data_IF_423363122147
#
_entry.id   IF_423363122147
#
_cell.length_a   1.000
_cell.length_b   1.000
_cell.length_c   1.000
_cell.angle_alpha   90.00
_cell.angle_beta   90.00
_cell.angle_gamma   90.00
#
_symmetry.space_group_name_H-M   'P 1'
#
loop_
_entity.id
_entity.type
_entity.pdbx_description
1 polymer ?
#
# COMPACT_ATOMS: atom_id res chain seq x y z
N UNK A 1 -11.88 9.60 4.66
CA UNK A 1 -11.70 8.23 4.01
C UNK A 1 -12.44 8.39 2.48
N UNK A 2 -12.39 7.02 1.82
CA UNK A 2 -12.44 6.76 0.33
C UNK A 2 -14.19 7.84 0.09
N UNK A 3 -14.93 6.73 1.01
CA UNK A 3 -16.44 7.24 0.35
C UNK A 3 -16.75 8.57 1.25
N UNK A 4 -16.48 9.07 2.34
CA UNK A 4 -16.72 10.29 2.76
C UNK A 4 -16.30 11.07 1.74
N UNK A 5 -15.01 10.96 1.04
CA UNK A 5 -14.52 12.09 -0.08
C UNK A 5 -15.38 11.98 -1.08
N UNK A 6 -15.33 13.94 -1.63
CA UNK A 6 -15.82 14.17 -2.88
C UNK A 6 -15.29 14.45 -3.88
N UNK A 7 -15.34 14.17 -4.99
CA UNK A 7 -14.65 15.20 -6.06
C UNK A 7 -14.83 17.11 -5.89
N UNK A 8 -15.47 17.54 -4.88
CA UNK A 8 -15.48 18.53 -5.40
C UNK A 8 -15.04 19.27 -4.09
N UNK A 9 -15.13 18.26 -3.06
CA UNK A 9 -14.19 18.33 -1.91
C UNK A 9 -12.36 18.36 -2.03
N UNK A 10 -12.26 17.51 -2.81
CA UNK A 10 -11.01 17.27 -3.51
C UNK A 10 -10.38 18.77 -4.10
N UNK A 11 -11.08 18.84 -4.99
CA UNK A 11 -11.15 20.23 -6.33
C UNK A 11 -10.88 21.74 -4.96
N UNK A 12 -11.81 21.90 -4.22
CA UNK A 12 -11.57 23.12 -2.75
C UNK A 12 -10.78 22.76 -2.31
N UNK A 13 -10.25 22.03 -1.76
CA UNK A 13 -9.03 21.56 -0.90
C UNK A 13 -7.59 22.07 -1.68
N UNK A 14 -8.02 21.71 -3.56
CA UNK A 14 -6.86 21.81 -4.20
C UNK A 14 -6.53 23.02 -4.75
N UNK A 15 -7.64 23.78 -4.63
CA UNK A 15 -8.42 25.39 -5.23
C UNK A 15 -8.13 25.28 -6.57
N UNK A 16 -8.84 23.85 -7.03
CA UNK A 16 -9.17 23.91 -8.48
C UNK A 16 -9.96 23.84 -8.51
N UNK A 17 -10.70 24.26 -9.91
CA UNK A 17 -12.04 23.30 -10.75
C UNK A 17 -12.21 22.14 -10.82
N UNK A 18 -13.40 21.61 -10.09
CA UNK A 18 -13.89 20.29 -10.39
C UNK A 18 -14.00 19.61 -11.46
N UNK A 19 -14.27 20.54 -12.79
CA UNK A 19 -14.11 20.17 -14.46
C UNK A 19 -12.85 20.22 -14.78
N UNK A 20 -11.48 21.11 -14.09
CA UNK A 20 -10.62 20.10 -14.51
C UNK A 20 -10.17 18.64 -13.84
N UNK A 21 -10.31 18.17 -12.58
CA UNK A 21 -10.62 16.97 -11.85
C UNK A 21 -11.62 15.89 -12.77
N UNK A 22 -12.48 16.06 -13.15
CA UNK A 22 -13.01 15.36 -13.70
C UNK A 22 -12.47 15.27 -15.21
N UNK A 23 -12.14 16.21 -15.66
CA UNK A 23 -10.92 16.34 -17.14
C UNK A 23 -9.88 15.35 -17.19
N UNK A 24 -8.97 15.73 -16.44
CA UNK A 24 -7.77 14.69 -15.81
C UNK A 24 -8.20 13.00 -15.61
N UNK A 25 -8.65 13.06 -14.41
CA UNK A 25 -8.98 11.72 -13.55
C UNK A 25 -10.41 11.28 -13.81
N UNK A 26 -11.03 11.68 -14.79
CA UNK A 26 -12.24 11.12 -15.41
C UNK A 26 -13.54 10.41 -14.00
N UNK A 27 -12.82 9.69 -13.35
CA UNK A 27 -13.79 9.64 -11.66
C UNK A 27 -12.92 9.44 -10.65
N UNK A 28 -14.04 9.57 -9.53
CA UNK A 28 -13.23 10.02 -7.94
C UNK A 28 -12.48 8.37 -7.49
N UNK A 29 -12.34 7.15 -8.90
CA UNK A 29 -11.96 5.90 -8.53
C UNK A 29 -10.52 5.96 -8.96
N UNK A 30 -10.49 6.53 -10.21
CA UNK A 30 -8.89 6.69 -11.05
C UNK A 30 -8.51 8.19 -10.53
N UNK A 31 -8.85 9.29 -9.93
CA UNK A 31 -8.45 9.96 -8.62
C UNK A 31 -7.71 9.51 -8.14
N UNK A 32 -8.28 8.62 -6.90
CA UNK A 32 -8.02 7.71 -5.79
C UNK A 32 -6.81 7.17 -6.20
N UNK A 33 -6.65 6.06 -7.19
CA UNK A 33 -5.77 4.89 -7.53
C UNK A 33 -4.17 6.30 -7.87
N UNK A 34 -4.87 7.16 -8.54
CA UNK A 34 -3.49 8.23 -9.00
C UNK A 34 -3.12 8.73 -7.54
N UNK A 35 -3.87 8.76 -6.49
CA UNK A 35 -2.97 9.56 -5.17
C UNK A 35 -2.56 8.33 -4.53
N UNK A 36 -3.02 7.63 -5.17
CA UNK A 36 -2.97 5.75 -3.98
C UNK A 36 -1.19 5.35 -4.19
N UNK A 37 -0.02 6.05 -4.86
CA UNK A 37 0.63 5.78 -4.73
C UNK A 37 1.74 5.53 -3.65
N UNK A 38 1.99 4.86 -3.25
CA UNK A 38 2.82 4.52 -2.02
C UNK A 38 3.94 3.59 -1.65
N UNK A 39 5.18 4.29 -1.39
CA UNK A 39 6.33 3.27 -0.93
C UNK A 39 6.24 3.17 0.49
N UNK A 40 6.09 1.86 0.55
CA UNK A 40 6.41 1.02 1.62
C UNK A 40 7.98 1.32 2.03
N UNK A 41 8.69 1.71 1.48
CA UNK A 41 10.30 2.21 2.24
C UNK A 41 10.79 1.17 2.88
N UNK A 42 10.36 0.13 1.93
CA UNK A 42 11.31 -1.43 2.76
C UNK A 42 12.77 -1.01 3.28
N UNK A 43 13.49 -1.50 4.86
CA UNK A 43 14.56 -1.12 5.03
C UNK A 43 15.73 -2.29 4.71
N UNK A 44 16.98 -1.95 4.08
CA UNK A 44 17.47 -3.12 3.68
C UNK A 44 17.89 -4.36 4.40
N UNK A 45 17.20 -5.11 3.86
CA UNK A 45 17.00 -6.55 4.64
C UNK A 45 18.27 -7.41 4.42
N UNK A 46 19.25 -7.22 3.41
CA UNK A 46 20.19 -8.13 3.15
C UNK A 46 21.39 -7.86 4.26
N UNK A 47 21.36 -7.10 4.98
CA UNK A 47 22.49 -6.71 6.01
C UNK A 47 21.97 -7.52 7.78
N UNK A 48 20.51 -8.22 7.42
CA UNK A 48 20.26 -8.88 9.21
C UNK A 48 20.81 -10.19 8.78
N UNK A 49 20.85 -10.78 10.26
CA UNK A 49 20.97 -12.56 10.59
C UNK A 49 19.01 -12.72 10.09
N UNK A 50 19.16 -14.13 9.42
CA UNK A 50 17.88 -14.73 8.99
C UNK A 50 17.17 -14.54 9.95
N UNK A 51 17.35 -14.84 11.29
CA UNK A 51 16.22 -14.64 12.69
C UNK A 51 15.49 -13.31 12.84
N UNK A 52 16.31 -12.41 11.92
CA UNK A 52 15.83 -11.02 12.85
C UNK A 52 14.88 -10.21 11.28
N UNK A 53 14.99 -10.43 10.44
CA UNK A 53 14.36 -10.57 9.20
C UNK A 53 12.72 -10.18 9.21
N UNK A 54 12.25 -11.50 10.58
CA UNK A 54 10.73 -11.38 10.53
C UNK A 54 10.41 -10.53 11.59
N UNK A 55 10.83 -9.80 12.54
CA UNK A 55 10.94 -8.61 13.57
C UNK A 55 11.18 -7.77 12.99
N UNK A 56 12.47 -7.59 12.15
CA UNK A 56 12.25 -6.03 11.89
C UNK A 56 11.33 -5.92 10.29
N UNK A 57 10.90 -6.62 10.00
CA UNK A 57 10.06 -5.98 8.42
C UNK A 57 8.60 -6.27 9.32
N UNK A 58 8.47 -6.28 10.51
CA UNK A 58 7.24 -6.34 11.46
C UNK A 58 7.35 -5.05 12.20
N UNK A 59 7.97 -4.39 12.94
CA UNK A 59 8.13 -3.35 13.24
C UNK A 59 8.56 -2.02 11.92
N UNK A 60 9.07 -2.35 11.21
CA UNK A 60 8.82 -1.59 9.74
C UNK A 60 7.42 -1.02 9.17
N UNK A 61 6.93 -2.18 9.49
CA UNK A 61 5.45 -2.56 8.47
C UNK A 61 4.56 -1.71 9.86
N UNK A 62 4.98 -2.14 10.79
CA UNK A 62 3.77 -1.25 12.00
C UNK A 62 4.57 0.53 12.12
N UNK A 63 5.62 0.42 11.63
CA UNK A 63 6.16 2.28 12.00
C UNK A 63 5.23 2.39 10.43
N UNK A 64 5.30 2.29 9.16
CA UNK A 64 4.68 2.69 8.05
C UNK A 64 3.04 2.92 8.22
N UNK A 65 2.44 1.87 8.98
CA UNK A 65 1.18 2.03 9.15
C UNK A 65 0.66 3.52 10.20
N UNK A 66 1.64 3.50 11.38
CA UNK A 66 1.34 4.62 12.33
C UNK A 66 1.60 6.19 12.03
N UNK A 67 2.08 6.13 10.84
CA UNK A 67 3.47 7.31 10.03
C UNK A 67 2.20 8.10 9.70
N UNK A 68 1.59 8.53 10.61
CA UNK A 68 0.71 10.24 10.43
C UNK A 68 -0.28 9.58 9.17
N UNK A 69 0.53 11.29 8.15
CA UNK A 69 -0.42 11.25 7.01
C UNK A 69 -0.88 10.05 6.05
N UNK A 70 1.10 9.35 5.90
CA UNK A 70 0.97 8.08 4.89
C UNK A 70 0.07 6.78 5.38
N UNK A 71 0.03 6.45 6.69
CA UNK A 71 -0.88 5.41 7.49
C UNK A 71 -1.74 5.68 7.29
N UNK A 72 -2.29 6.90 7.12
CA UNK A 72 -3.96 7.12 6.57
C UNK A 72 -3.95 6.52 5.45
N UNK A 73 -3.43 7.29 4.69
CA UNK A 73 -3.51 6.87 3.00
C UNK A 73 -3.80 5.09 3.17
N UNK A 74 -2.34 4.50 3.28
CA UNK A 74 -2.78 3.03 3.58
C UNK A 74 -3.46 2.04 3.92
N UNK A 75 -4.34 2.64 5.39
CA UNK A 75 -5.90 2.34 5.96
C UNK A 75 -6.58 2.75 4.86
N UNK A 76 -6.91 3.86 4.26
CA UNK A 76 -7.54 4.21 3.58
C UNK A 76 -8.12 3.35 2.46
N UNK A 77 -6.55 3.25 1.35
CA UNK A 77 -6.66 1.75 0.81
C UNK A 77 -7.15 0.68 0.86
N UNK A 78 -6.49 -0.03 2.08
CA UNK A 78 -6.65 -1.03 2.66
C UNK A 78 -8.75 -1.16 2.93
N UNK A 79 -9.19 -0.21 3.31
CA UNK A 79 -10.72 -0.19 3.73
C UNK A 79 -11.45 -0.95 2.02
N UNK A 80 -10.67 0.74 1.38
CA UNK A 80 -11.15 0.69 -0.28
C UNK A 80 -11.33 -0.92 -0.84
N UNK A 81 -9.76 -1.28 -0.84
CA UNK A 81 -9.93 -2.71 -1.54
C UNK A 81 -10.57 -3.84 -0.67
N UNK A 82 -11.39 -3.85 0.49
CA UNK A 82 -12.54 -4.61 0.28
C UNK A 82 -13.68 -4.53 -0.21
N UNK A 83 -14.15 -3.43 -0.65
CA UNK A 83 -15.49 -3.36 -1.70
C UNK A 83 -15.42 -2.90 -3.07
N UNK A 84 -13.69 -1.91 -3.45
CA UNK A 84 -13.54 -1.48 -4.65
C UNK A 84 -12.61 -2.83 -5.37
N UNK A 85 -12.95 -3.50 -6.56
CA UNK A 85 -11.80 -4.30 -7.37
C UNK A 85 -10.43 -3.60 -7.59
N UNK A 86 -10.47 -2.37 -8.12
CA UNK A 86 -9.58 -1.10 -8.15
C UNK A 86 -8.57 -0.75 -7.38
N UNK A 87 -9.24 -0.89 -6.10
CA UNK A 87 -8.54 0.01 -4.68
C UNK A 87 -7.78 -1.93 -3.99
N UNK A 88 -8.33 -2.69 -4.28
CA UNK A 88 -7.62 -4.40 -4.02
C UNK A 88 -6.13 -4.32 -5.26
N UNK A 89 -6.77 -4.04 -6.70
CA UNK A 89 -5.41 -4.25 -7.66
C UNK A 89 -4.53 -3.45 -6.90
N UNK A 90 -4.85 -2.25 -6.91
CA UNK A 90 -3.94 -1.08 -6.48
C UNK A 90 -3.16 -1.62 -5.39
N UNK A 91 -3.65 -1.88 -4.14
CA UNK A 91 -3.02 -2.55 -3.06
C UNK A 91 -2.47 -4.03 -3.04
N UNK A 92 -2.54 -4.76 -3.96
CA UNK A 92 -1.92 -5.66 -4.10
C UNK A 92 -0.68 -5.58 -5.09
N UNK A 93 -0.73 -4.60 -5.81
CA UNK A 93 0.45 -4.04 -7.11
C UNK A 93 1.91 -3.51 -5.85
N UNK A 94 0.99 -2.69 -5.03
CA UNK A 94 2.28 -2.00 -3.68
C UNK A 94 2.89 -3.09 -3.42
N UNK A 95 2.21 -3.97 -2.57
CA UNK A 95 3.36 -5.38 -1.76
C UNK A 95 3.45 -6.09 -3.26
N UNK A 96 2.83 -6.68 -3.75
CA UNK A 96 3.68 -7.24 -5.18
C UNK A 96 4.63 -7.17 -5.87
N UNK A 97 4.76 -5.41 -5.98
CA UNK A 97 5.88 -5.53 -6.49
C UNK A 97 7.20 -4.75 -5.91
N UNK A 98 7.23 -4.26 -4.57
CA UNK A 98 7.97 -4.04 -3.70
C UNK A 98 8.55 -4.73 -2.79
N UNK A 99 7.41 -5.68 -2.21
CA UNK A 99 8.04 -6.54 -1.13
C UNK A 99 8.76 -7.87 -2.19
N UNK A 100 8.50 -7.99 -3.85
CA UNK A 100 8.71 -9.67 -4.17
C UNK A 100 10.01 -9.03 -4.64
N UNK A 101 10.60 -7.65 -4.90
CA UNK A 101 11.84 -7.02 -5.18
C UNK A 101 12.75 -7.24 -4.02
N UNK A 102 12.27 -6.88 -2.77
CA UNK A 102 13.07 -6.63 -1.46
C UNK A 102 13.46 -8.87 -1.42
N UNK A 103 12.27 -9.22 -1.16
CA UNK A 103 12.70 -10.83 -1.13
C UNK A 103 13.40 -11.15 -1.73
N UNK A 104 13.48 -11.20 -3.75
CA UNK A 104 14.43 -11.72 -4.22
C UNK A 104 15.97 -11.49 -3.65
N UNK A 105 16.31 -10.36 -3.27
CA UNK A 105 17.50 -9.84 -2.51
C UNK A 105 17.88 -10.81 -1.96
N UNK A 106 16.96 -11.60 -1.02
CA UNK A 106 17.68 -12.55 0.07
C UNK A 106 17.08 -13.78 -0.41
N UNK A 107 16.62 -14.22 -1.00
CA UNK A 107 16.05 -15.75 -1.25
C UNK A 107 16.46 -16.43 -2.84
N UNK A 108 17.19 -17.24 -2.71
CA UNK A 108 17.76 -17.74 -3.77
C UNK A 108 16.72 -18.36 -4.91
N UNK A 109 16.92 -17.85 -6.76
CA UNK A 109 15.67 -17.95 -7.40
C UNK A 109 15.04 -19.35 -7.56
N UNK A 110 15.67 -20.51 -6.90
CA UNK A 110 15.11 -21.91 -6.61
C UNK A 110 14.24 -22.18 -4.96
N UNK A 111 14.30 -21.32 -4.22
CA UNK A 111 13.66 -21.40 -3.06
C UNK A 111 12.51 -20.55 -3.02
N UNK A 112 11.91 -20.21 -3.89
CA UNK A 112 10.88 -19.44 -4.15
C UNK A 112 10.26 -18.31 -3.48
N UNK A 113 11.17 -17.27 -4.14
CA UNK A 113 11.36 -15.80 -3.44
C UNK A 113 9.92 -14.86 -3.53
N UNK A 114 9.12 -15.60 -4.88
CA UNK A 114 7.78 -14.61 -5.34
C UNK A 114 7.13 -15.11 -4.25
N UNK A 115 6.42 -16.69 -3.56
CA UNK A 115 5.55 -17.31 -2.98
C UNK A 115 5.80 -16.76 -1.86
N UNK A 116 7.54 -16.41 -1.36
CA UNK A 116 7.46 -16.44 -0.16
C UNK A 116 6.98 -14.49 0.35
N UNK A 117 7.49 -13.87 -0.45
CA UNK A 117 6.63 -12.59 -0.48
C UNK A 117 4.97 -12.72 -0.42
N UNK A 118 4.69 -12.94 -1.33
CA UNK A 118 3.19 -13.33 -1.45
C UNK A 118 2.78 -13.56 -0.18
N UNK A 119 3.12 -14.79 0.76
CA UNK A 119 2.70 -15.03 1.83
C UNK A 119 3.39 -14.39 2.99
N UNK A 120 4.13 -13.54 3.40
CA UNK A 120 5.12 -12.22 4.01
C UNK A 120 3.08 -10.95 3.69
N UNK A 121 3.36 -10.89 2.81
CA UNK A 121 2.11 -9.11 2.19
C UNK A 121 0.73 -10.34 2.78
N UNK A 122 0.60 -11.32 2.94
CA UNK A 122 -0.68 -11.84 3.15
C UNK A 122 -0.80 -11.73 4.93
N UNK A 123 0.18 -11.88 5.42
CA UNK A 123 0.28 -11.88 6.83
C UNK A 123 0.04 -10.58 7.57
N UNK A 124 0.78 -9.81 6.57
CA UNK A 124 1.08 -8.24 7.33
C UNK A 124 -0.43 -7.21 6.72
N UNK A 125 -1.08 -7.95 5.48
CA UNK A 125 -2.07 -6.76 5.28
C UNK A 125 -3.45 -8.37 5.97
N UNK A 126 -3.50 -9.12 6.06
CA UNK A 126 -4.57 -9.68 7.03
C UNK A 126 -4.63 -9.43 8.64
N UNK A 127 -3.29 -8.77 9.24
CA UNK A 127 -2.83 -8.27 10.55
C UNK A 127 -3.16 -7.23 10.43
N UNK A 128 -3.09 -6.48 9.58
CA UNK A 128 -3.64 -4.97 9.25
C UNK A 128 -5.62 -4.74 9.05
N UNK A 129 -5.73 -5.66 8.22
CA UNK A 129 -7.38 -5.57 8.31
C UNK A 129 -7.85 -6.31 9.60
N UNK A 130 -7.61 -6.81 10.47
CA UNK A 130 -7.56 -7.22 11.78
C UNK A 130 -8.13 -6.09 12.76
N UNK A 131 -7.01 -4.83 12.51
CA UNK A 131 -6.29 -3.94 13.23
C UNK A 131 -7.10 -2.27 13.24
N UNK A 132 -7.27 -2.57 11.93
CA UNK A 132 -7.58 -1.25 11.55
C UNK A 132 -8.78 -0.76 10.72
#
# INVERSE_FOLDING_TARGET
GYDGTTLRAVAAHARANVALVIRYYRSKEALFLAASEFDLRLPDLGTAARDELGPRLAAHFFAVWEDGPAGRQLVSLLRAAATHPDARARMQAIFETQLRAAVRTLVPSDEGPDLRATLIASQMLGFAFVRY
#
